data_IF_309649491583
#
_entry.id   IF_309649491583
#
_cell.length_a   1.000
_cell.length_b   1.000
_cell.length_c   1.000
_cell.angle_alpha   90.00
_cell.angle_beta   90.00
_cell.angle_gamma   90.00
#
_symmetry.space_group_name_H-M   'P 1'
#
loop_
_entity.id
_entity.type
_entity.pdbx_description
1 polymer ?
#
# COMPACT_ATOMS: atom_id res chain seq x y z
N UNK A 1 15.66 -14.64 60.85
CA UNK A 1 16.57 -14.81 60.93
C UNK A 1 17.14 -15.82 59.57
N UNK A 2 16.66 -15.18 58.39
CA UNK A 2 16.32 -14.65 57.71
C UNK A 2 15.55 -15.41 56.60
N UNK A 3 14.65 -15.41 55.81
CA UNK A 3 14.24 -15.92 54.27
C UNK A 3 14.48 -14.81 53.46
N UNK A 4 15.78 -14.76 52.77
CA UNK A 4 16.34 -14.15 51.76
C UNK A 4 16.75 -15.09 50.13
N UNK A 5 17.02 -14.90 49.09
CA UNK A 5 15.87 -13.94 48.41
C UNK A 5 15.94 -14.46 47.32
N UNK A 6 14.15 -15.23 46.67
CA UNK A 6 14.03 -15.71 45.24
C UNK A 6 14.37 -14.93 44.37
N UNK A 7 15.06 -13.62 43.93
CA UNK A 7 15.43 -12.60 43.20
C UNK A 7 16.24 -13.12 42.55
N UNK A 8 16.84 -14.45 42.57
CA UNK A 8 17.59 -14.37 40.84
C UNK A 8 16.11 -14.57 39.44
N UNK A 9 14.95 -13.47 39.81
CA UNK A 9 14.23 -13.37 38.33
C UNK A 9 15.40 -12.81 37.54
N UNK A 10 16.14 -13.75 36.29
CA UNK A 10 16.49 -13.40 34.79
C UNK A 10 16.42 -12.04 34.83
N UNK A 11 17.57 -11.21 35.06
CA UNK A 11 18.10 -10.49 34.22
C UNK A 11 18.17 -10.72 32.72
N UNK A 12 16.86 -10.77 32.38
CA UNK A 12 17.84 -11.23 30.54
C UNK A 12 17.21 -10.11 29.61
N UNK A 13 18.97 -10.68 29.79
CA UNK A 13 19.65 -9.49 28.66
C UNK A 13 18.51 -8.29 27.55
N UNK A 14 18.27 -7.35 28.06
CA UNK A 14 17.70 -6.05 27.38
C UNK A 14 18.81 -5.60 26.16
N UNK A 15 19.64 -5.43 26.29
CA UNK A 15 20.73 -5.13 25.72
C UNK A 15 21.01 -5.32 24.30
N UNK A 16 20.12 -6.37 23.91
CA UNK A 16 20.33 -6.57 22.56
C UNK A 16 19.21 -6.75 21.48
N UNK A 17 17.80 -6.03 22.08
CA UNK A 17 16.93 -5.58 21.49
C UNK A 17 16.67 -4.84 20.65
N UNK A 18 16.33 -5.31 19.68
CA UNK A 18 16.07 -4.12 18.38
C UNK A 18 14.68 -3.58 18.49
N UNK A 19 14.41 -2.20 18.30
CA UNK A 19 13.15 -1.88 19.01
C UNK A 19 12.85 -0.84 17.25
N UNK A 20 11.50 -1.36 17.19
CA UNK A 20 10.83 -0.56 15.77
C UNK A 20 9.49 0.34 16.82
N UNK A 21 9.47 1.75 16.08
CA UNK A 21 8.30 2.38 16.56
C UNK A 21 8.92 3.22 17.37
N UNK A 22 8.03 4.08 17.93
CA UNK A 22 8.04 5.25 18.90
C UNK A 22 9.08 6.42 17.91
N UNK A 23 9.67 6.50 16.60
CA UNK A 23 10.07 7.44 16.32
C UNK A 23 8.93 7.85 15.17
N UNK A 24 8.46 9.28 15.90
CA UNK A 24 7.73 10.14 14.60
C UNK A 24 8.47 10.69 13.75
N UNK A 25 8.09 9.83 12.40
CA UNK A 25 8.52 10.32 11.20
C UNK A 25 7.84 11.05 10.71
N UNK A 26 7.97 12.19 9.74
CA UNK A 26 7.19 13.03 9.06
C UNK A 26 6.47 12.30 7.95
N UNK A 27 5.15 12.46 8.29
CA UNK A 27 3.92 11.66 7.18
C UNK A 27 4.50 12.56 5.53
N UNK A 28 4.10 11.53 4.87
CA UNK A 28 4.14 11.61 2.99
C UNK A 28 3.09 12.84 2.76
N UNK A 29 3.44 13.51 2.06
CA UNK A 29 2.43 14.11 1.31
C UNK A 29 1.44 13.73 1.01
N UNK A 30 -0.34 14.24 1.20
CA UNK A 30 -1.48 13.25 0.19
C UNK A 30 -1.09 13.45 -1.20
N UNK A 31 -1.46 12.05 -1.65
CA UNK A 31 -1.57 11.88 -3.29
C UNK A 31 -2.86 12.86 -3.21
N UNK A 32 -2.85 13.13 -4.98
CA UNK A 32 -3.57 14.12 -5.61
C UNK A 32 -3.81 13.39 -7.24
N UNK A 33 -5.18 13.08 -7.39
CA UNK A 33 -5.39 12.81 -8.60
C UNK A 33 -6.67 12.95 -9.00
N UNK A 34 -7.17 13.00 -10.23
CA UNK A 34 -8.22 13.48 -11.01
C UNK A 34 -8.57 12.05 -12.07
N UNK A 35 -9.51 11.80 -12.37
CA UNK A 35 -10.38 10.69 -13.16
C UNK A 35 -10.97 11.98 -14.25
N UNK A 36 -10.97 11.90 -15.28
CA UNK A 36 -11.58 12.14 -16.56
C UNK A 36 -11.78 13.75 -15.83
N UNK A 37 -13.13 14.14 -16.05
CA UNK A 37 -14.05 15.39 -15.46
C UNK A 37 -13.46 15.28 -13.77
N UNK A 38 -13.61 14.48 -13.41
CA UNK A 38 -14.01 14.09 -11.46
C UNK A 38 -13.23 15.55 -10.96
N UNK A 39 -14.00 15.30 -9.14
CA UNK A 39 -13.20 16.37 -8.83
C UNK A 39 -11.96 15.76 -8.00
N UNK A 40 -11.14 16.66 -7.72
CA UNK A 40 -9.86 16.51 -7.56
C UNK A 40 -10.12 15.51 -5.70
N UNK A 41 -9.33 14.18 -5.78
CA UNK A 41 -9.03 13.41 -4.95
C UNK A 41 -7.92 13.33 -3.92
N UNK A 42 -8.27 13.36 -2.75
CA UNK A 42 -6.85 13.46 -1.90
C UNK A 42 -6.91 12.04 -1.42
N UNK A 43 -5.50 11.23 -0.87
CA UNK A 43 -5.35 10.32 -0.14
C UNK A 43 -3.92 10.67 0.78
N UNK A 44 -4.68 10.24 1.95
CA UNK A 44 -3.43 10.63 3.27
C UNK A 44 -2.37 8.66 2.74
N UNK A 45 -1.34 9.24 3.45
CA UNK A 45 -0.49 8.04 3.86
C UNK A 45 -1.27 7.14 4.76
N UNK A 46 -1.59 5.41 4.20
CA UNK A 46 -1.95 4.77 5.07
C UNK A 46 -1.18 4.59 6.77
N UNK A 47 -1.66 4.19 7.39
CA UNK A 47 -1.10 3.54 8.51
C UNK A 47 -0.87 2.36 8.67
N UNK A 48 -0.14 1.47 9.53
CA UNK A 48 0.29 0.46 9.54
C UNK A 48 -0.24 -1.21 9.16
N UNK A 49 -1.91 -0.83 10.15
CA UNK A 49 -2.83 -1.52 9.50
C UNK A 49 -3.27 -1.74 7.94
N UNK A 50 -3.43 -0.69 7.98
CA UNK A 50 -3.85 -0.75 5.99
C UNK A 50 -2.92 -1.15 5.21
N UNK A 51 -1.96 -0.69 5.90
CA UNK A 51 -0.52 -1.03 4.64
C UNK A 51 -0.15 -2.98 4.51
N UNK A 52 -0.41 -3.57 6.09
CA UNK A 52 -0.70 -4.75 5.86
C UNK A 52 -1.66 -5.60 5.22
N UNK A 53 -2.85 -4.87 5.14
CA UNK A 53 -4.30 -4.72 3.96
C UNK A 53 -3.59 -5.37 2.73
N UNK A 54 -3.32 -3.92 2.29
CA UNK A 54 -2.34 -3.42 1.21
C UNK A 54 -1.75 -4.90 0.85
N UNK A 55 -0.62 -5.27 1.51
CA UNK A 55 0.04 -6.53 0.93
C UNK A 55 -0.64 -7.49 0.94
N UNK A 56 -1.55 -7.87 2.05
CA UNK A 56 -2.64 -9.36 1.49
C UNK A 56 -3.57 -8.93 0.38
N UNK A 57 -3.84 -7.57 -0.34
CA UNK A 57 -4.47 -7.67 -1.15
C UNK A 57 -3.89 -8.13 -2.52
N UNK A 58 -4.76 -9.10 -3.25
CA UNK A 58 -4.44 -9.78 -4.27
C UNK A 58 -5.18 -9.18 -5.68
N UNK A 59 -5.95 -7.84 -5.83
CA UNK A 59 -6.37 -7.26 -6.67
C UNK A 59 -6.37 -5.75 -6.26
N UNK A 60 -5.94 -5.12 -7.58
CA UNK A 60 -5.82 -4.32 -8.02
C UNK A 60 -7.42 -3.08 -6.90
N UNK A 61 -8.51 -4.00 -7.34
CA UNK A 61 -9.46 -3.23 -6.97
C UNK A 61 -9.63 -3.33 -5.01
N UNK A 62 -8.84 -4.19 -4.42
CA UNK A 62 -9.16 -4.37 -3.09
C UNK A 62 -8.18 -3.43 -2.74
N UNK A 63 -7.16 -3.15 -3.75
CA UNK A 63 -5.79 -2.39 -2.85
C UNK A 63 -6.20 -0.86 -2.83
N UNK A 64 -6.95 -0.21 -4.21
CA UNK A 64 -7.84 0.90 -4.62
C UNK A 64 -8.60 0.94 -2.89
N UNK A 65 -9.40 0.46 -2.92
CA UNK A 65 -10.75 -0.12 -1.54
C UNK A 65 -9.81 0.27 -0.18
N UNK A 66 -8.37 -0.16 -0.02
CA UNK A 66 -7.88 0.03 1.14
C UNK A 66 -7.38 1.73 1.13
N UNK A 67 -6.66 2.03 0.20
CA UNK A 67 -5.93 3.12 -0.06
C UNK A 67 -7.35 4.72 0.29
N UNK A 68 -8.42 4.50 -0.53
CA UNK A 68 -9.22 5.23 -0.76
C UNK A 68 -10.05 5.62 0.75
N UNK A 69 -10.45 3.80 1.23
CA UNK A 69 -11.59 4.09 2.17
C UNK A 69 -13.05 4.61 1.90
N UNK A 70 -13.74 5.11 2.60
CA UNK A 70 -14.78 5.85 2.07
C UNK A 70 -15.61 6.40 0.83
N UNK A 71 -14.16 7.31 0.32
CA UNK A 71 -14.33 7.71 -1.25
C UNK A 71 -14.33 7.03 -1.98
N UNK A 72 -13.75 5.12 -1.67
CA UNK A 72 -13.81 4.60 -3.17
C UNK A 72 -15.07 4.73 -3.53
N UNK A 73 -16.55 4.04 -3.36
CA UNK A 73 -17.80 4.47 -4.11
C UNK A 73 -17.81 5.70 -5.00
N UNK A 74 -17.42 7.16 -4.50
CA UNK A 74 -17.58 7.80 -5.43
C UNK A 74 -15.95 7.81 -6.85
N UNK A 75 -14.72 7.26 -5.88
CA UNK A 75 -13.64 7.25 -7.06
C UNK A 75 -14.19 5.98 -7.98
N UNK A 76 -14.83 4.93 -7.66
CA UNK A 76 -15.71 4.27 -8.55
C UNK A 76 -16.54 4.16 -9.91
N UNK A 77 -17.19 5.17 -9.25
CA UNK A 77 -18.10 5.98 -10.30
C UNK A 77 -17.67 6.60 -11.30
N UNK A 78 -16.85 7.34 -11.32
CA UNK A 78 -15.89 7.73 -12.82
C UNK A 78 -14.80 6.80 -12.89
N UNK A 79 -14.29 5.89 -12.22
CA UNK A 79 -13.30 4.71 -12.80
C UNK A 79 -13.84 3.94 -14.13
N UNK A 80 -15.70 3.54 -13.59
CA UNK A 80 -16.24 2.78 -14.39
C UNK A 80 -16.25 2.82 -15.81
N UNK A 81 -16.59 4.15 -16.63
CA UNK A 81 -16.38 4.58 -17.97
C UNK A 81 -15.02 4.60 -18.73
N UNK A 82 -13.99 4.36 -18.02
CA UNK A 82 -12.61 4.82 -17.87
C UNK A 82 -12.28 3.13 -18.60
N UNK A 83 -10.97 3.41 -19.42
CA UNK A 83 -10.39 2.09 -19.97
C UNK A 83 -9.79 1.64 -18.83
N UNK A 84 -9.91 0.42 -18.86
CA UNK A 84 -9.46 -0.96 -17.61
C UNK A 84 -8.19 -0.84 -17.02
N UNK A 85 -7.47 -0.27 -18.20
CA UNK A 85 -6.35 -0.33 -17.02
C UNK A 85 -5.72 1.60 -16.31
N UNK A 86 -6.72 2.61 -16.38
CA UNK A 86 -6.47 3.40 -15.41
C UNK A 86 -6.90 2.56 -13.98
N UNK A 87 -7.92 2.32 -13.66
CA UNK A 87 -7.44 1.45 -12.46
C UNK A 87 -6.44 0.67 -12.00
N UNK A 88 -5.28 0.27 -13.07
CA UNK A 88 -4.57 -0.87 -12.74
C UNK A 88 -3.54 0.46 -12.40
N UNK A 89 -2.86 1.43 -13.13
CA UNK A 89 -1.96 2.57 -13.29
C UNK A 89 -2.42 3.06 -12.00
N UNK A 90 -3.76 3.31 -11.19
CA UNK A 90 -4.11 4.54 -10.76
C UNK A 90 -3.36 4.12 -8.92
N UNK A 91 -3.43 2.53 -9.07
CA UNK A 91 -3.13 1.57 -7.43
C UNK A 91 -1.85 1.65 -7.56
N UNK A 92 -0.76 1.27 -8.90
CA UNK A 92 0.71 1.67 -8.78
C UNK A 92 1.22 2.85 -8.64
N UNK A 93 0.13 4.18 -8.84
CA UNK A 93 1.22 5.15 -8.31
C UNK A 93 0.86 5.51 -7.36
N UNK A 94 -0.14 5.53 -6.77
CA UNK A 94 -0.54 4.92 -5.17
C UNK A 94 0.67 4.25 -4.38
N UNK A 95 0.34 2.79 -4.74
CA UNK A 95 1.88 2.01 -3.89
C UNK A 95 2.55 3.10 -3.75
N UNK A 96 3.12 3.35 -5.37
CA UNK A 96 4.77 3.89 -5.64
C UNK A 96 4.81 5.18 -4.21
N UNK A 97 3.84 6.07 -4.72
CA UNK A 97 3.91 7.22 -4.26
C UNK A 97 3.95 6.73 -2.36
N UNK A 98 3.07 6.23 -1.90
CA UNK A 98 3.60 5.58 -0.54
C UNK A 98 4.58 4.77 -0.05
N UNK A 99 5.48 4.56 -1.35
CA UNK A 99 6.72 3.46 -1.17
C UNK A 99 6.24 1.89 -1.07
N UNK A 100 5.29 1.71 -1.13
CA UNK A 100 4.54 0.61 -0.83
C UNK A 100 4.91 -0.39 -2.25
N UNK A 101 5.27 -1.58 -1.98
CA UNK A 101 5.57 -2.37 -3.39
C UNK A 101 6.75 -1.94 -4.12
N UNK A 102 8.06 -2.90 -4.00
CA UNK A 102 9.00 -2.76 -4.46
C UNK A 102 8.69 -2.38 -6.06
N UNK A 103 9.04 -1.21 -6.98
CA UNK A 103 8.57 -0.97 -8.29
C UNK A 103 8.59 -2.21 -8.90
N UNK A 104 9.57 -2.71 -9.18
CA UNK A 104 10.17 -4.11 -9.93
C UNK A 104 8.98 -5.63 -9.87
N UNK A 105 8.51 -5.22 -9.24
CA UNK A 105 7.60 -6.63 -9.41
C UNK A 105 5.54 -6.17 -9.96
N UNK A 106 5.45 -5.32 -9.76
CA UNK A 106 4.22 -4.41 -10.73
C UNK A 106 4.92 -4.84 -12.07
N UNK A 107 5.77 -4.03 -12.41
CA UNK A 107 6.29 -4.13 -13.96
C UNK A 107 6.12 -4.67 -14.70
N UNK A 108 6.81 -5.86 -13.85
CA UNK A 108 6.89 -7.54 -14.59
C UNK A 108 5.38 -7.79 -14.89
N UNK A 109 4.73 -7.69 -14.12
CA UNK A 109 3.23 -7.69 -14.71
C UNK A 109 2.62 -7.42 -15.68
N UNK A 110 2.72 -5.67 -15.74
CA UNK A 110 2.18 -4.83 -16.84
C UNK A 110 3.12 -4.93 -18.21
N UNK A 111 4.13 -5.50 -18.07
CA UNK A 111 4.96 -5.35 -19.08
C UNK A 111 4.89 -6.81 -19.71
N UNK A 112 4.73 -7.56 -18.87
CA UNK A 112 3.94 -9.13 -19.98
C UNK A 112 2.80 -8.89 -20.72
N UNK A 113 1.69 -8.47 -19.85
CA UNK A 113 0.13 -8.28 -20.57
C UNK A 113 0.62 -7.37 -21.49
N UNK A 114 1.74 -6.30 -22.11
CA UNK A 114 1.47 -5.40 -23.03
C UNK A 114 2.55 -6.17 -24.27
N UNK A 115 3.36 -7.10 -23.79
CA UNK A 115 4.11 -8.18 -24.67
C UNK A 115 3.06 -9.47 -25.42
N UNK A 116 2.22 -9.35 -24.33
CA UNK A 116 1.17 -10.58 -25.31
C UNK A 116 0.30 -10.09 -26.19
N UNK A 117 -0.57 -8.54 -25.78
CA UNK A 117 -1.86 -7.88 -26.68
C UNK A 117 -0.78 -7.75 -28.12
N UNK A 118 0.56 -7.06 -28.12
CA UNK A 118 1.73 -7.28 -29.25
C UNK A 118 1.74 -8.18 -30.12
N UNK A 119 1.89 -9.82 -29.32
CA UNK A 119 1.71 -10.61 -29.93
C UNK A 119 0.69 -11.23 -30.58
N UNK A 120 -0.19 -11.09 -30.23
CA UNK A 120 -1.66 -11.01 -31.02
C UNK A 120 -2.35 -10.36 -31.90
N UNK A 121 -1.26 -9.49 -32.44
CA UNK A 121 -2.34 -8.70 -33.72
C UNK A 121 -1.14 -9.34 -34.69
N UNK A 122 -0.28 -10.31 -34.50
CA UNK A 122 0.18 -10.73 -35.86
C UNK A 122 -0.06 -12.45 -36.20
N UNK A 123 -1.53 -12.73 -36.50
CA UNK A 123 -1.35 -13.74 -37.22
C UNK A 123 -2.87 -13.38 -37.98
#
# INVERSE_FOLDING_TARGET
>A
MSKDTLDNVTQIDEQDVRRYGGEKRESKKPFKFQIGESPTFYVQEPDADTVMDIEEAQTSRRVLKLFLGDQFDDVADFLGPEHPDTLIDLARDLSKHFGLFDAEQAVNRADRRSRDRRRSGRR
#
